data_IF_434434735507
#
_entry.id   IF_434434735507
#
_cell.length_a   1.000
_cell.length_b   1.000
_cell.length_c   1.000
_cell.angle_alpha   90.00
_cell.angle_beta   90.00
_cell.angle_gamma   90.00
#
_symmetry.space_group_name_H-M   'P 1'
#
loop_
_entity.id
_entity.type
_entity.pdbx_description
1 polymer ?
#
# COMPACT_ATOMS: atom_id res chain seq x y z
N UNK A 1 -4.86 -29.46 4.33
CA UNK A 1 -4.61 -27.86 4.37
C UNK A 1 -4.39 -28.13 5.88
N UNK A 2 -3.39 -26.64 6.11
CA UNK A 2 -2.78 -26.12 7.43
C UNK A 2 -4.08 -25.63 8.05
N UNK A 3 -3.85 -25.49 9.87
CA UNK A 3 -5.37 -25.41 10.68
C UNK A 3 -5.05 -23.95 9.97
N UNK A 4 -3.56 -23.23 10.10
CA UNK A 4 -3.60 -21.55 10.01
C UNK A 4 -4.37 -21.18 8.71
N UNK A 5 -4.26 -21.93 7.37
CA UNK A 5 -4.85 -21.32 6.48
C UNK A 5 -6.43 -21.74 6.75
N UNK A 6 -7.23 -22.42 7.43
CA UNK A 6 -8.66 -22.66 7.50
C UNK A 6 -9.08 -21.75 8.52
N UNK A 7 -7.91 -21.13 9.16
CA UNK A 7 -8.40 -20.04 10.35
C UNK A 7 -8.63 -18.64 9.46
N UNK A 8 -7.72 -18.62 8.81
CA UNK A 8 -7.62 -17.41 8.34
C UNK A 8 -8.78 -16.86 6.99
N UNK A 9 -8.95 -18.32 6.30
CA UNK A 9 -9.89 -18.48 5.44
C UNK A 9 -10.96 -18.00 6.08
N UNK A 10 -11.48 -18.87 7.11
CA UNK A 10 -13.09 -18.76 7.53
C UNK A 10 -13.21 -17.21 8.36
N UNK A 11 -12.25 -16.61 8.77
CA UNK A 11 -11.87 -15.69 9.38
C UNK A 11 -12.09 -13.80 8.47
N UNK A 12 -11.63 -14.29 7.38
CA UNK A 12 -11.90 -13.71 5.68
C UNK A 12 -13.40 -13.82 5.33
N UNK A 13 -13.56 -14.88 5.58
CA UNK A 13 -15.69 -15.05 5.18
C UNK A 13 -16.06 -14.57 6.08
N UNK A 14 -16.10 -14.76 7.60
CA UNK A 14 -16.67 -14.24 8.36
C UNK A 14 -16.80 -12.53 8.47
N UNK A 15 -15.65 -11.62 8.05
CA UNK A 15 -15.39 -10.82 7.86
C UNK A 15 -16.52 -10.11 6.52
N UNK A 16 -16.38 -11.45 5.12
CA UNK A 16 -17.43 -10.68 4.03
C UNK A 16 -18.58 -11.34 4.47
N UNK A 17 -19.09 -11.97 5.63
CA UNK A 17 -20.21 -12.11 6.10
C UNK A 17 -21.15 -10.59 6.70
N UNK A 18 -19.77 -10.29 7.77
CA UNK A 18 -20.13 -9.03 8.64
C UNK A 18 -20.58 -7.54 7.88
N UNK A 19 -19.99 -7.43 6.65
CA UNK A 19 -19.59 -6.69 5.42
C UNK A 19 -21.00 -6.41 5.18
N UNK A 20 -21.35 -7.41 4.44
CA UNK A 20 -22.70 -7.95 3.80
C UNK A 20 -24.24 -7.55 4.68
N UNK A 21 -23.82 -8.10 6.37
CA UNK A 21 -24.67 -7.45 7.24
C UNK A 21 -24.75 -5.88 7.06
N UNK A 22 -23.92 -5.70 7.28
CA UNK A 22 -23.66 -3.84 7.77
C UNK A 22 -24.40 -3.41 6.38
N UNK A 23 -23.65 -3.63 5.23
CA UNK A 23 -24.17 -3.22 3.79
C UNK A 23 -26.04 -3.15 3.58
N UNK A 24 -26.75 -4.60 4.25
CA UNK A 24 -27.93 -4.57 4.12
C UNK A 24 -28.94 -3.68 5.48
N UNK A 25 -27.75 -3.41 6.30
CA UNK A 25 -28.67 -3.18 7.64
C UNK A 25 -28.69 -1.09 7.63
N UNK A 26 -27.08 -0.62 7.29
CA UNK A 26 -26.87 0.65 7.50
C UNK A 26 -26.96 1.39 5.93
N UNK A 27 -27.42 0.72 4.86
CA UNK A 27 -26.97 1.86 3.40
C UNK A 27 -28.30 1.91 2.87
N UNK A 28 -28.64 2.63 2.81
CA UNK A 28 -30.16 3.12 2.31
C UNK A 28 -30.26 2.33 1.09
N UNK A 29 -31.41 1.38 0.16
CA UNK A 29 -31.31 1.14 -0.88
C UNK A 29 -30.90 1.77 -2.07
N UNK A 30 -31.55 2.95 -1.88
CA UNK A 30 -31.00 3.56 -2.93
C UNK A 30 -29.67 4.22 -3.24
N UNK A 31 -28.77 3.57 -2.57
CA UNK A 31 -26.94 4.09 -2.60
C UNK A 31 -26.37 3.20 -3.11
N UNK A 32 -27.19 1.44 -3.42
CA UNK A 32 -26.62 0.67 -3.48
C UNK A 32 -25.94 0.75 -4.98
N UNK A 33 -26.24 1.39 -6.16
CA UNK A 33 -25.91 1.67 -7.13
C UNK A 33 -24.32 2.16 -7.45
N UNK A 34 -24.31 3.39 -6.14
CA UNK A 34 -23.27 3.90 -6.32
C UNK A 34 -21.88 3.33 -4.97
N UNK A 35 -22.89 2.47 -4.15
CA UNK A 35 -21.65 1.04 -3.48
C UNK A 35 -20.97 0.43 -4.80
N UNK A 36 -22.16 0.07 -5.53
CA UNK A 36 -21.73 -0.96 -6.69
C UNK A 36 -20.54 -0.37 -7.50
N UNK A 37 -20.81 0.86 -7.64
CA UNK A 37 -19.67 2.01 -8.78
C UNK A 37 -18.41 1.84 -8.03
N UNK A 38 -18.36 1.84 -6.65
CA UNK A 38 -17.09 2.35 -6.09
C UNK A 38 -16.35 1.18 -6.09
N UNK A 39 -17.02 -0.53 -5.52
CA UNK A 39 -16.27 -1.18 -5.66
C UNK A 39 -15.98 -2.00 -6.46
N UNK A 40 -16.92 -1.93 -7.68
CA UNK A 40 -16.41 -2.52 -8.96
C UNK A 40 -14.99 -1.16 -9.68
N UNK A 41 -15.19 0.06 -9.21
CA UNK A 41 -14.33 0.99 -9.64
C UNK A 41 -12.60 0.48 -8.75
N UNK A 42 -13.08 0.52 -7.51
CA UNK A 42 -11.68 0.07 -6.51
C UNK A 42 -11.06 -1.19 -7.05
N UNK A 43 -11.78 -2.38 -7.34
CA UNK A 43 -11.18 -3.63 -7.91
C UNK A 43 -10.71 -3.62 -9.70
N UNK A 44 -11.13 -2.62 -10.34
CA UNK A 44 -10.32 -2.95 -11.39
C UNK A 44 -8.95 -1.67 -11.19
N UNK A 45 -9.36 -0.82 -10.75
CA UNK A 45 -7.74 0.14 -9.98
C UNK A 45 -6.99 -0.70 -9.30
N UNK A 46 -7.65 -1.60 -8.58
CA UNK A 46 -6.79 -2.06 -7.39
C UNK A 46 -6.02 -3.30 -8.64
N UNK A 47 -6.76 -4.28 -8.62
CA UNK A 47 -6.19 -5.51 -9.57
C UNK A 47 -6.04 -5.24 -10.89
N UNK A 48 -6.49 -3.96 -11.55
CA UNK A 48 -6.25 -4.16 -12.88
C UNK A 48 -4.86 -3.17 -13.49
N UNK A 49 -4.83 -2.29 -12.73
CA UNK A 49 -3.51 -1.32 -12.42
C UNK A 49 -2.32 -1.52 -11.41
N UNK A 50 -2.25 -0.90 -10.43
CA UNK A 50 -2.12 -1.23 -9.01
C UNK A 50 -0.99 -2.60 -8.92
N UNK A 51 -1.68 -3.53 -9.09
CA UNK A 51 -1.01 -4.98 -8.96
C UNK A 51 -0.25 -5.40 -9.74
N UNK A 52 -0.59 -5.04 -11.18
CA UNK A 52 0.30 -5.50 -12.40
C UNK A 52 1.74 -4.41 -12.26
N UNK A 53 1.56 -3.16 -11.84
CA UNK A 53 2.63 -2.48 -11.95
C UNK A 53 3.52 -2.71 -10.98
N UNK A 54 2.89 -3.25 -9.99
CA UNK A 54 3.77 -2.99 -8.69
C UNK A 54 4.91 -4.58 -8.87
N UNK A 55 3.77 -6.05 -9.59
CA UNK A 55 4.66 -6.89 -9.71
C UNK A 55 5.74 -6.65 -11.15
N UNK A 56 5.39 -5.69 -11.64
CA UNK A 56 6.72 -5.13 -12.84
C UNK A 56 7.80 -4.20 -12.22
N UNK A 57 7.19 -3.45 -11.27
CA UNK A 57 8.67 -3.07 -10.24
C UNK A 57 9.39 -4.30 -9.34
N UNK A 58 8.68 -4.84 -8.73
CA UNK A 58 9.42 -6.03 -8.47
C UNK A 58 10.44 -6.86 -9.10
N UNK A 59 9.33 -7.46 -10.60
CA UNK A 59 10.37 -7.89 -11.77
C UNK A 59 11.55 -7.11 -12.00
N UNK A 60 11.40 -5.82 -12.14
CA UNK A 60 12.69 -4.54 -12.75
C UNK A 60 13.70 -4.79 -11.31
N UNK A 61 13.18 -5.02 -10.50
CA UNK A 61 14.08 -4.70 -8.96
C UNK A 61 14.80 -6.03 -8.59
N UNK A 62 14.47 -7.37 -9.33
CA UNK A 62 15.24 -8.29 -9.12
C UNK A 62 16.78 -8.40 -9.59
N UNK A 63 16.89 -7.93 -10.68
CA UNK A 63 18.53 -7.90 -10.70
C UNK A 63 19.41 -6.97 -8.88
N UNK A 64 18.59 -5.77 -8.82
CA UNK A 64 19.43 -5.20 -7.92
C UNK A 64 19.22 -6.05 -6.67
N UNK A 65 18.09 -6.60 -6.51
CA UNK A 65 17.46 -7.19 -4.80
C UNK A 65 18.78 -8.43 -5.19
N UNK A 66 19.20 -9.00 -6.05
CA UNK A 66 20.55 -9.92 -5.90
C UNK A 66 21.33 -9.62 -5.58
N UNK A 67 21.97 -8.25 -6.41
CA UNK A 67 23.52 -7.25 -5.64
C UNK A 67 23.50 -6.98 -4.70
N UNK A 68 22.21 -6.70 -3.69
CA UNK A 68 22.77 -6.21 -2.89
C UNK A 68 22.67 -6.99 -1.28
N UNK A 69 22.05 -8.43 -1.74
CA UNK A 69 21.85 -9.42 -0.98
C UNK A 69 20.05 -9.21 -0.06
N UNK A 70 19.41 -10.34 0.43
CA UNK A 70 18.46 -10.15 0.71
C UNK A 70 17.75 -9.42 1.94
N UNK A 71 18.95 -9.31 2.54
CA UNK A 71 18.47 -8.35 3.92
C UNK A 71 18.29 -7.02 3.51
N UNK A 72 18.66 -6.35 2.70
CA UNK A 72 19.08 -5.07 2.15
C UNK A 72 18.14 -4.74 0.79
N UNK A 73 17.45 -5.78 0.39
CA UNK A 73 16.57 -5.40 -0.89
C UNK A 73 14.70 -5.80 0.07
N UNK A 74 14.88 -6.58 0.98
CA UNK A 74 13.86 -6.87 2.09
C UNK A 74 13.26 -5.14 2.74
N UNK A 75 14.71 -4.56 3.77
CA UNK A 75 14.02 -3.41 3.90
C UNK A 75 14.02 -2.09 3.17
N UNK A 76 14.48 -2.26 1.66
CA UNK A 76 14.30 -1.42 1.09
C UNK A 76 12.58 -1.37 0.22
N UNK A 77 12.40 -2.62 0.07
CA UNK A 77 10.79 -3.43 -0.44
C UNK A 77 9.95 -2.44 0.64
N UNK A 78 10.39 -3.15 2.06
CA UNK A 78 9.24 -3.05 3.39
C UNK A 78 8.92 -1.50 2.92
N UNK A 79 10.16 -0.55 3.21
CA UNK A 79 9.85 0.98 3.22
C UNK A 79 9.20 1.59 2.01
N UNK A 80 9.33 1.32 1.15
CA UNK A 80 8.58 1.63 -0.25
C UNK A 80 7.10 0.88 -0.28
N UNK A 81 7.34 0.36 0.12
CA UNK A 81 5.34 -0.24 0.83
C UNK A 81 4.82 0.11 1.92
N UNK A 82 5.55 0.24 2.93
CA UNK A 82 4.61 1.41 3.51
C UNK A 82 5.08 2.24 3.55
N UNK A 83 5.23 3.02 2.79
CA UNK A 83 5.59 4.67 2.71
C UNK A 83 3.98 4.58 1.32
N UNK A 84 3.66 3.41 0.19
CA UNK A 84 3.13 3.56 -0.29
C UNK A 84 1.60 3.29 0.28
N UNK A 85 1.38 2.19 1.46
CA UNK A 85 0.20 2.09 1.95
C UNK A 85 -0.20 3.34 2.79
N UNK A 86 0.31 4.03 3.48
CA UNK A 86 0.69 4.96 4.43
C UNK A 86 -0.15 6.70 2.94
N UNK A 87 0.48 6.43 1.89
CA UNK A 87 -0.43 7.10 0.75
C UNK A 87 -1.80 7.10 1.00
N UNK A 88 -2.06 5.97 0.97
CA UNK A 88 -3.34 5.92 0.23
C UNK A 88 -4.35 5.95 1.60
N UNK A 89 -4.17 6.62 2.69
CA UNK A 89 -4.56 6.84 3.89
C UNK A 89 -4.36 8.30 3.70
N UNK A 90 -3.82 9.41 3.34
CA UNK A 90 -3.19 10.18 3.12
C UNK A 90 -3.93 10.93 1.83
N UNK A 91 -4.39 9.69 0.62
CA UNK A 91 -4.94 10.75 -0.20
C UNK A 91 -6.60 11.25 -0.08
N UNK A 92 -7.39 10.97 0.76
CA UNK A 92 -8.53 11.03 0.69
C UNK A 92 -8.14 12.66 1.63
N UNK A 93 -7.06 13.26 2.07
CA UNK A 93 -6.62 14.16 3.21
C UNK A 93 -6.71 15.06 1.90
N UNK A 94 -5.79 15.02 1.33
CA UNK A 94 -5.48 15.43 -0.36
C UNK A 94 -6.97 16.39 -0.92
N UNK A 95 -7.56 15.10 -1.41
CA UNK A 95 -9.03 15.48 -2.22
C UNK A 95 -9.67 16.57 -1.31
N UNK A 96 -10.10 16.17 0.34
CA UNK A 96 -10.48 17.63 1.05
C UNK A 96 -9.58 18.59 0.87
N UNK A 97 -8.17 18.59 1.08
CA UNK A 97 -7.87 20.33 0.56
C UNK A 97 -7.94 20.71 -0.49
N UNK A 98 -8.26 19.79 -2.09
CA UNK A 98 -8.50 20.63 -3.19
C UNK A 98 -9.59 20.80 -3.48
N UNK A 99 -10.72 20.40 -2.61
CA UNK A 99 -12.48 20.34 -3.34
C UNK A 99 -13.03 21.06 -1.61
N UNK A 100 -12.33 21.27 -0.77
CA UNK A 100 -13.04 21.82 0.57
C UNK A 100 -13.33 20.50 1.47
N UNK A 101 -13.55 20.95 2.63
CA UNK A 101 -13.97 20.40 3.72
C UNK A 101 -15.69 20.61 3.81
N UNK A 102 -16.28 19.25 4.10
CA UNK A 102 -17.64 18.95 4.33
C UNK A 102 -17.50 18.99 6.36
N UNK A 103 -16.47 18.78 6.75
CA UNK A 103 -16.72 18.87 8.33
C UNK A 103 -15.38 19.89 9.32
N UNK A 104 -16.04 21.23 9.22
CA UNK A 104 -15.00 21.98 9.58
C UNK A 104 -14.05 21.44 10.50
N UNK A 105 -14.28 20.16 11.06
CA UNK A 105 -13.70 19.58 12.19
C UNK A 105 -12.28 18.64 11.61
N UNK A 106 -12.72 18.51 10.39
CA UNK A 106 -11.39 18.03 10.06
C UNK A 106 -10.00 18.82 9.97
N UNK A 107 -9.10 18.52 10.62
CA UNK A 107 -7.97 19.01 10.58
C UNK A 107 -6.75 19.23 9.52
N UNK A 108 -7.00 20.51 8.98
CA UNK A 108 -6.06 20.45 7.13
C UNK A 108 -5.20 20.75 7.54
N UNK A 109 -4.07 19.53 8.18
CA UNK A 109 -2.20 19.04 7.83
C UNK A 109 -1.98 19.47 6.55
N UNK A 110 -0.92 20.00 6.27
CA UNK A 110 -0.25 19.95 4.49
C UNK A 110 0.12 18.79 3.98
N UNK A 111 -0.67 17.96 3.99
CA UNK A 111 -0.82 16.74 3.21
C UNK A 111 0.29 16.69 2.38
N UNK A 112 0.20 17.34 0.97
CA UNK A 112 1.19 17.66 0.34
C UNK A 112 3.07 17.43 1.27
N UNK A 113 2.83 18.35 2.17
CA UNK A 113 4.10 18.27 2.67
C UNK A 113 4.56 17.09 3.60
N UNK A 114 3.29 16.31 4.08
CA UNK A 114 3.72 14.90 4.83
C UNK A 114 3.49 13.86 4.11
N UNK A 115 3.34 13.81 2.57
CA UNK A 115 2.94 13.12 2.21
C UNK A 115 4.88 12.96 1.22
N UNK A 116 5.30 13.99 1.05
CA UNK A 116 6.19 14.68 0.66
C UNK A 116 7.61 14.13 1.26
N UNK A 117 7.40 14.35 2.67
CA UNK A 117 8.17 14.13 3.92
C UNK A 117 8.54 12.48 4.33
N UNK A 118 7.17 12.32 4.21
CA UNK A 118 7.10 10.26 3.86
C UNK A 118 8.01 9.64 2.77
N UNK A 119 7.96 10.30 1.72
CA UNK A 119 8.40 9.93 0.28
C UNK A 119 9.86 10.45 0.55
N UNK A 120 10.30 11.33 0.81
CA UNK A 120 11.76 11.58 1.46
C UNK A 120 11.94 10.51 2.16
N UNK A 121 11.54 10.35 3.20
CA UNK A 121 12.18 9.70 4.20
C UNK A 121 12.07 7.86 3.70
N UNK A 122 11.33 7.60 2.96
CA UNK A 122 11.10 6.13 2.40
C UNK A 122 12.62 5.94 1.21
N UNK A 123 12.87 6.86 0.12
CA UNK A 123 13.70 7.05 -0.42
C UNK A 123 14.91 6.86 -0.25
N UNK A 124 15.06 8.01 1.23
CA UNK A 124 16.71 8.01 2.01
C UNK A 124 16.88 6.71 2.92
N UNK A 125 15.76 5.75 3.39
CA UNK A 125 16.05 5.01 3.83
C UNK A 125 16.52 3.33 2.96
N UNK A 126 15.63 3.80 1.58
CA UNK A 126 15.40 2.51 0.71
C UNK A 126 16.93 2.08 0.33
N UNK A 127 17.20 3.67 -0.23
CA UNK A 127 18.68 4.09 -0.75
C UNK A 127 19.74 3.78 0.07
N UNK A 128 19.99 3.88 1.43
CA UNK A 128 20.81 3.57 2.63
C UNK A 128 20.47 1.97 2.90
N UNK A 129 20.15 1.37 2.31
CA UNK A 129 19.67 0.02 2.17
C UNK A 129 20.50 -0.92 1.05
N UNK A 130 20.01 -0.20 -0.03
CA UNK A 130 20.93 0.13 -1.27
C UNK A 130 22.20 -0.02 -1.34
N UNK A 131 22.54 1.49 -1.13
CA UNK A 131 24.25 1.72 -0.53
C UNK A 131 24.78 0.25 0.27
N UNK A 132 24.32 0.45 1.67
CA UNK A 132 24.98 -0.63 2.47
C UNK A 132 24.88 -2.30 2.09
N UNK A 133 23.74 -2.28 1.09
CA UNK A 133 23.88 -4.16 0.56
C UNK A 133 24.71 -4.21 -0.86
N UNK A 134 25.13 -3.14 -1.34
CA UNK A 134 26.32 -2.95 -2.51
C UNK A 134 27.54 -2.58 -2.40
N UNK A 135 28.00 -2.40 -1.30
CA UNK A 135 29.42 -2.08 -0.39
C UNK A 135 29.70 -3.78 0.53
N UNK A 136 28.47 -4.43 0.81
CA UNK A 136 29.07 -5.82 1.24
C UNK A 136 29.02 -7.07 0.40
N UNK A 137 28.56 -6.84 -0.90
CA UNK A 137 28.25 -7.59 -2.13
C UNK A 137 29.72 -7.31 -2.52
N UNK A 138 30.41 -6.24 -2.88
CA UNK A 138 31.76 -5.71 -3.43
C UNK A 138 33.24 -6.66 -2.43
N UNK A 139 32.85 -6.48 -1.42
CA UNK A 139 34.31 -7.35 -0.36
C UNK A 139 33.88 -8.43 -0.20
N UNK A 140 32.60 -9.04 -0.47
CA UNK A 140 32.59 -10.60 -1.02
C UNK A 140 33.36 -11.47 -2.21
N UNK A 141 33.50 -10.32 -2.95
CA UNK A 141 33.90 -10.74 -4.49
C UNK A 141 35.00 -11.06 -4.81
N UNK A 142 36.06 -10.25 -3.86
CA UNK A 142 37.56 -9.62 -3.77
C UNK A 142 38.34 -10.50 -2.74
N UNK A 143 37.81 -11.90 -2.13
CA UNK A 143 38.04 -12.43 -1.24
C UNK A 143 38.13 -14.05 -2.02
#
# INVERSE_FOLDING_TARGET
>A
MTAARLAIGAFGLALLGYAAVLGLTTVAPAQYPAVMWWVFTAIVVHDGLIAPVVVAFGVIGRGTARRIGPVAAAVARATLVAAACCSLVLIPGLVVRAVGARNPTIHVVDYPLVLAGLWIAAVVVAGAAVLIGSRRGTVAVTK
#
